data_IF_793096016489
#
_entry.id   IF_793096016489
#
_cell.length_a   1.000
_cell.length_b   1.000
_cell.length_c   1.000
_cell.angle_alpha   90.00
_cell.angle_beta   90.00
_cell.angle_gamma   90.00
#
_symmetry.space_group_name_H-M   'P 1'
#
loop_
_entity.id
_entity.type
_entity.pdbx_description
1 polymer ?
#
# COMPACT_ATOMS: atom_id res chain seq x y z
N UNK A 1 15.91 -1.48 17.16
CA UNK A 1 14.60 -1.07 17.26
C UNK A 1 13.15 -1.73 17.05
N UNK A 2 12.58 -2.19 17.13
CA UNK A 2 11.61 -3.64 16.75
C UNK A 2 10.62 -2.46 16.18
N UNK A 3 9.90 -2.07 14.80
CA UNK A 3 8.99 -1.45 14.61
C UNK A 3 7.59 -1.54 15.19
N UNK A 4 6.77 -0.62 15.25
CA UNK A 4 5.66 -0.71 15.94
C UNK A 4 4.23 -1.59 15.32
N UNK A 5 4.52 -1.84 14.21
CA UNK A 5 3.71 -2.45 13.26
C UNK A 5 3.90 -3.86 13.69
N UNK A 6 5.01 -4.35 14.07
CA UNK A 6 5.58 -6.21 14.47
C UNK A 6 4.82 -6.07 15.82
N UNK A 7 5.13 -5.54 17.12
CA UNK A 7 4.07 -4.90 18.28
C UNK A 7 2.61 -5.18 18.26
N UNK A 8 2.12 -4.45 17.14
CA UNK A 8 0.98 -4.98 16.91
C UNK A 8 0.01 -6.29 16.10
N UNK A 9 0.96 -6.93 15.24
CA UNK A 9 1.35 -8.21 14.87
C UNK A 9 0.79 -9.17 16.19
N UNK A 10 2.14 -8.72 16.91
CA UNK A 10 2.21 -10.07 18.23
C UNK A 10 1.41 -10.20 19.41
N UNK A 11 0.70 -9.00 19.02
CA UNK A 11 -0.38 -8.55 20.37
C UNK A 11 -2.22 -8.55 19.41
N UNK A 12 -2.32 -9.21 18.42
CA UNK A 12 -2.86 -9.99 17.90
C UNK A 12 -4.10 -8.51 16.74
N UNK A 13 -3.78 -6.95 17.70
CA UNK A 13 -4.37 -6.19 16.79
C UNK A 13 -4.24 -5.36 15.72
N UNK A 14 -3.35 -6.26 14.73
CA UNK A 14 -3.01 -6.17 13.47
C UNK A 14 -4.25 -6.82 13.06
N UNK A 15 -4.85 -7.96 13.25
CA UNK A 15 -5.52 -8.56 12.52
C UNK A 15 -6.91 -8.42 12.80
N UNK A 16 -7.29 -7.87 13.75
CA UNK A 16 -8.80 -7.63 13.87
C UNK A 16 -8.69 -6.01 13.05
N UNK A 17 -7.70 -5.83 12.90
CA UNK A 17 -7.74 -3.94 12.26
C UNK A 17 -8.11 -4.59 11.17
N UNK A 18 -7.48 -5.41 9.93
CA UNK A 18 -7.28 -5.91 8.82
C UNK A 18 -9.00 -6.43 8.79
N UNK A 19 -9.50 -7.22 9.43
CA UNK A 19 -10.66 -7.65 9.95
C UNK A 19 -11.86 -6.59 9.74
N UNK A 20 -11.29 -5.47 10.11
CA UNK A 20 -12.59 -4.60 10.24
C UNK A 20 -12.49 -3.89 8.74
N UNK A 21 -11.32 -3.30 8.61
CA UNK A 21 -10.94 -2.82 6.99
C UNK A 21 -11.58 -3.42 5.84
N UNK A 22 -11.35 -4.66 5.79
CA UNK A 22 -11.90 -5.76 5.03
C UNK A 22 -13.19 -6.09 4.80
N UNK A 23 -13.72 -5.45 5.96
CA UNK A 23 -15.59 -5.73 5.83
C UNK A 23 -15.95 -4.27 5.31
N UNK A 24 -15.20 -3.25 5.83
CA UNK A 24 -15.44 -1.83 5.15
C UNK A 24 -15.69 -1.93 3.52
N UNK A 25 -14.74 -2.96 2.87
CA UNK A 25 -15.14 -2.87 1.70
C UNK A 25 -16.21 -2.96 0.41
N UNK A 26 -17.16 -3.99 1.53
CA UNK A 26 -18.68 -4.34 1.24
C UNK A 26 -19.46 -2.79 1.19
N UNK A 27 -18.75 -1.94 1.78
CA UNK A 27 -19.66 -0.82 1.33
C UNK A 27 -18.47 0.73 1.75
N UNK A 28 -17.84 0.35 0.77
CA UNK A 28 -16.19 1.28 0.84
C UNK A 28 -16.68 2.96 1.34
N UNK A 29 -16.06 3.32 2.68
CA UNK A 29 -15.56 4.77 3.03
C UNK A 29 -14.48 5.01 3.13
N UNK A 30 -13.15 4.26 2.94
CA UNK A 30 -11.65 4.20 3.20
C UNK A 30 -11.35 6.14 2.69
N UNK A 31 -12.11 7.16 2.07
CA UNK A 31 -11.73 7.87 1.82
C UNK A 31 -13.02 9.20 2.13
N UNK A 32 -12.26 10.64 1.84
CA UNK A 32 -13.84 11.51 2.67
C UNK A 32 -14.86 11.69 1.28
N UNK A 33 -14.41 11.00 0.29
CA UNK A 33 -15.42 10.73 -1.05
C UNK A 33 -16.72 9.93 -0.50
N UNK A 34 -16.34 8.96 0.57
CA UNK A 34 -17.57 7.98 1.08
C UNK A 34 -18.30 7.43 -0.02
N UNK A 35 -18.25 6.97 -0.99
CA UNK A 35 -18.71 6.35 -2.31
C UNK A 35 -19.80 5.37 -1.84
N UNK A 36 -19.44 4.45 -0.64
CA UNK A 36 -20.49 2.97 -0.30
C UNK A 36 -19.93 1.70 -1.55
N UNK A 37 -19.75 2.12 -2.10
CA UNK A 37 -19.55 0.89 -3.08
C UNK A 37 -18.77 -0.61 -2.61
N UNK A 38 -19.25 -1.27 -3.19
CA UNK A 38 -18.99 -2.68 -2.77
C UNK A 38 -18.15 -3.35 -3.62
N UNK A 39 -16.78 -2.79 -3.59
CA UNK A 39 -15.26 -3.29 -3.62
C UNK A 39 -15.27 -4.82 -3.86
N UNK A 40 -15.68 -5.25 -2.82
CA UNK A 40 -15.79 -7.03 -2.71
C UNK A 40 -16.81 -7.81 -4.07
N UNK A 41 -17.62 -6.83 -4.52
CA UNK A 41 -18.75 -7.46 -5.87
C UNK A 41 -17.98 -7.10 -7.03
N UNK A 42 -16.79 -6.60 -7.01
CA UNK A 42 -16.34 -6.14 -8.43
C UNK A 42 -16.66 -4.19 -8.59
N UNK A 43 -17.26 -3.51 -8.20
CA UNK A 43 -18.26 -2.71 -7.80
C UNK A 43 -16.12 -1.56 -7.91
N UNK A 44 -16.27 -0.12 -8.49
CA UNK A 44 -15.10 0.76 -8.14
C UNK A 44 -15.67 2.24 -8.07
N UNK A 45 -15.36 3.00 -6.84
CA UNK A 45 -15.59 4.23 -6.89
C UNK A 45 -15.04 5.04 -7.69
N UNK A 46 -14.51 6.30 -7.59
CA UNK A 46 -14.13 7.60 -8.33
C UNK A 46 -12.59 7.05 -8.62
N UNK A 47 -12.07 6.72 -7.38
CA UNK A 47 -10.49 5.96 -7.17
C UNK A 47 -10.17 4.69 -8.11
N UNK A 48 -11.23 4.02 -8.73
CA UNK A 48 -11.17 3.09 -9.86
C UNK A 48 -10.75 1.50 -9.12
N UNK A 49 -10.52 1.72 -7.95
CA UNK A 49 -9.68 0.35 -6.94
C UNK A 49 -11.33 -0.37 -6.12
N UNK A 50 -10.82 -2.20 -6.73
CA UNK A 50 -11.84 -2.96 -6.30
C UNK A 50 -11.21 -3.42 -4.94
N UNK A 51 -11.40 -4.85 -4.76
CA UNK A 51 -10.95 -5.60 -4.14
C UNK A 51 -9.55 -5.92 -3.99
N UNK A 52 -8.76 -5.27 -5.06
CA UNK A 52 -7.50 -5.62 -4.87
C UNK A 52 -6.41 -4.60 -5.09
N UNK A 53 -5.44 -4.43 -4.47
CA UNK A 53 -4.51 -3.30 -5.26
C UNK A 53 -3.76 -3.49 -6.60
N UNK A 54 -3.87 -2.21 -7.40
CA UNK A 54 -3.19 -2.12 -8.19
C UNK A 54 -1.58 -1.49 -8.69
N UNK A 55 -0.47 -1.87 -8.50
CA UNK A 55 0.77 -1.73 -8.53
C UNK A 55 1.44 -1.25 -10.28
N UNK A 56 1.98 0.01 -10.00
CA UNK A 56 2.57 0.47 -11.30
C UNK A 56 4.29 -0.60 -11.24
N UNK A 57 4.79 -0.21 -10.42
CA UNK A 57 5.70 -0.27 -10.57
C UNK A 57 6.60 -0.68 -8.64
N UNK A 58 7.67 -1.41 -8.14
CA UNK A 58 8.37 -1.01 -7.18
C UNK A 58 9.50 -1.42 -7.41
N UNK A 59 10.51 -0.47 -6.54
CA UNK A 59 12.32 -0.27 -6.68
C UNK A 59 12.43 0.35 -5.79
N UNK A 60 14.43 0.40 -5.22
CA UNK A 60 14.81 1.57 -4.85
C UNK A 60 14.98 2.95 -5.56
N UNK A 61 14.21 3.59 -4.66
CA UNK A 61 13.30 5.41 -5.16
C UNK A 61 14.67 6.04 -4.36
N UNK A 62 15.23 6.96 -5.55
CA UNK A 62 16.67 7.70 -4.72
C UNK A 62 16.04 8.76 -5.19
N UNK A 63 14.79 9.50 -5.35
CA UNK A 63 13.90 10.36 -5.84
C UNK A 63 13.48 11.45 -4.39
N UNK A 64 13.60 10.47 -3.61
CA UNK A 64 12.56 10.86 -1.98
C UNK A 64 13.45 11.87 -1.53
N UNK A 65 13.26 12.52 -0.21
CA UNK A 65 13.85 13.17 0.96
C UNK A 65 15.04 12.51 1.22
N UNK A 66 16.41 13.13 1.67
CA UNK A 66 17.34 12.57 2.09
C UNK A 66 17.47 12.05 3.32
N UNK A 67 16.75 12.14 4.02
CA UNK A 67 16.43 11.27 5.14
C UNK A 67 15.45 9.98 4.85
N UNK A 68 15.41 9.86 3.65
CA UNK A 68 14.25 8.75 3.39
C UNK A 68 15.21 7.62 2.47
N UNK A 69 16.19 8.01 1.87
CA UNK A 69 16.79 7.45 0.64
C UNK A 69 18.02 6.48 0.75
N UNK A 70 18.78 6.99 2.20
CA UNK A 70 20.01 7.02 2.82
C UNK A 70 20.97 6.32 1.33
N UNK A 71 21.77 5.13 1.60
CA UNK A 71 22.74 5.41 0.73
C UNK A 71 21.70 3.39 -0.18
N UNK A 72 20.91 3.11 0.13
CA UNK A 72 19.96 1.66 -0.50
C UNK A 72 18.55 2.14 -1.15
N UNK A 73 18.48 3.43 -1.18
CA UNK A 73 17.19 4.07 -1.72
C UNK A 73 16.07 3.83 -0.58
N UNK A 74 15.44 4.72 -0.62
CA UNK A 74 13.64 4.11 -0.48
C UNK A 74 12.79 3.17 -0.81
N UNK A 75 12.63 1.77 -0.06
CA UNK A 75 12.31 0.91 -0.90
C UNK A 75 10.59 0.98 -1.54
N UNK A 76 10.37 1.58 -2.64
CA UNK A 76 9.02 2.85 -3.16
C UNK A 76 8.28 1.21 -3.95
N UNK A 77 7.30 0.97 -3.61
CA UNK A 77 6.16 0.21 -4.24
C UNK A 77 5.02 1.68 -4.55
N UNK A 78 4.66 1.93 -5.74
CA UNK A 78 3.66 2.95 -6.42
C UNK A 78 2.46 2.22 -6.92
N UNK A 79 1.46 2.46 -6.11
CA UNK A 79 0.28 2.05 -6.60
C UNK A 79 -0.61 2.36 -7.48
N UNK A 80 -1.26 2.55 -8.25
CA UNK A 80 -2.32 2.57 -9.70
C UNK A 80 -3.50 3.55 -9.09
N UNK A 81 -4.08 4.13 -9.65
CA UNK A 81 -5.37 4.56 -9.65
C UNK A 81 -5.09 5.88 -8.32
N UNK A 82 -6.13 6.72 -8.20
CA UNK A 82 -5.93 7.67 -6.41
C UNK A 82 -7.44 7.97 -6.58
N UNK A 83 -7.98 8.66 -4.95
CA UNK A 83 -8.70 8.74 -4.46
C UNK A 83 -9.28 10.41 -5.10
N UNK A 84 -8.29 10.93 -5.31
CA UNK A 84 -8.35 13.03 -5.42
C UNK A 84 -8.27 13.33 -6.75
N UNK A 85 -7.52 13.17 -7.75
CA UNK A 85 -7.70 13.25 -8.91
C UNK A 85 -6.86 14.77 -9.51
N UNK A 86 -5.52 14.89 -9.07
CA UNK A 86 -5.35 16.48 -9.72
C UNK A 86 -4.72 17.00 -10.87
N UNK A 87 -5.37 17.51 -11.55
CA UNK A 87 -4.70 18.62 -12.36
C UNK A 87 -3.11 18.52 -12.34
N UNK A 88 -2.56 18.51 -11.67
CA UNK A 88 -1.06 18.53 -11.28
C UNK A 88 -0.11 17.62 -11.35
N UNK A 89 -0.96 16.21 -11.26
CA UNK A 89 -0.63 15.30 -10.75
C UNK A 89 0.68 14.78 -11.16
N UNK A 90 1.49 14.76 -10.80
CA UNK A 90 3.26 14.42 -10.98
C UNK A 90 3.45 12.81 -11.16
N UNK A 91 2.33 11.86 -11.01
CA UNK A 91 2.08 10.53 -11.49
C UNK A 91 0.43 10.42 -12.24
N UNK A 92 0.59 11.18 -13.01
CA UNK A 92 -0.63 11.39 -13.97
C UNK A 92 -1.04 9.80 -14.54
N UNK A 93 0.25 9.42 -15.23
CA UNK A 93 0.46 8.08 -15.90
C UNK A 93 -0.33 7.07 -15.22
N UNK A 94 0.26 6.74 -13.88
CA UNK A 94 -0.15 5.64 -13.13
C UNK A 94 -1.18 5.84 -12.20
N UNK A 95 -1.89 7.06 -12.02
CA UNK A 95 -3.08 7.46 -10.63
C UNK A 95 -4.39 8.08 -12.05
N UNK A 96 -4.23 8.60 -12.70
CA UNK A 96 -5.05 8.52 -13.63
C UNK A 96 -5.08 7.63 -14.89
N UNK A 97 -4.06 7.51 -15.50
CA UNK A 97 -4.54 6.02 -16.47
C UNK A 97 -4.34 4.75 -16.12
N UNK A 98 -4.32 4.98 -14.73
CA UNK A 98 -4.23 3.37 -14.36
C UNK A 98 -3.14 2.24 -14.57
N UNK A 99 -2.04 2.89 -15.02
CA UNK A 99 -0.97 1.70 -15.30
C UNK A 99 -0.19 0.92 -14.29
N UNK A 100 -0.76 -0.51 -14.48
CA UNK A 100 0.36 -1.27 -13.84
C UNK A 100 -0.55 -2.07 -13.69
N UNK A 101 -0.28 -3.28 -12.73
CA UNK A 101 -1.25 -4.50 -12.55
C UNK A 101 -1.85 -4.72 -11.26
N UNK A 102 -3.35 -5.90 -11.66
CA UNK A 102 -4.03 -6.34 -10.34
C UNK A 102 -2.60 -7.22 -9.38
N UNK A 103 -2.31 -6.77 -8.46
CA UNK A 103 -1.71 -7.62 -7.20
C UNK A 103 -2.30 -8.26 -5.83
N UNK A 104 -2.34 -9.65 -5.69
CA UNK A 104 -2.51 -10.41 -4.35
C UNK A 104 -2.03 -9.67 -3.75
N UNK A 105 -2.10 -10.44 -2.24
CA UNK A 105 -1.79 -9.72 -0.64
C UNK A 105 -0.62 -10.47 -0.84
N UNK A 106 -0.31 -11.68 -1.09
CA UNK A 106 0.98 -12.54 -1.16
C UNK A 106 2.16 -11.65 -2.23
N UNK A 107 1.45 -11.67 -3.04
CA UNK A 107 2.81 -10.69 -4.60
C UNK A 107 2.99 -9.29 -3.80
N UNK A 108 1.55 -8.71 -2.81
CA UNK A 108 2.31 -7.64 -2.25
C UNK A 108 3.18 -7.46 -1.05
N UNK A 109 3.28 -8.74 -0.55
CA UNK A 109 4.07 -8.81 0.73
C UNK A 109 5.63 -9.26 0.29
N UNK A 110 5.74 -10.06 -1.05
CA UNK A 110 6.63 -10.54 -1.65
C UNK A 110 7.50 -9.17 -2.07
N UNK A 111 6.63 -8.32 -2.39
CA UNK A 111 7.42 -7.10 -3.47
C UNK A 111 8.15 -5.79 -1.65
N UNK A 112 7.44 -6.14 -0.47
CA UNK A 112 7.85 -5.42 0.82
C UNK A 112 9.53 -6.89 0.93
N UNK A 113 9.18 -7.62 0.86
CA UNK A 113 10.17 -8.38 1.56
C UNK A 113 11.21 -8.41 0.57
N UNK A 114 11.62 -8.18 -1.10
CA UNK A 114 12.15 -8.25 -2.11
C UNK A 114 12.91 -6.86 -1.43
N UNK A 115 12.33 -5.65 -1.73
CA UNK A 115 12.79 -4.17 -1.33
C UNK A 115 13.78 -4.47 0.06
N UNK A 116 13.52 -5.65 0.91
CA UNK A 116 14.03 -6.02 2.37
C UNK A 116 15.56 -6.42 1.86
N UNK A 117 14.98 -7.11 0.95
CA UNK A 117 16.16 -8.00 0.74
C UNK A 117 17.50 -7.71 -0.10
N UNK A 118 17.19 -6.36 -0.81
CA UNK A 118 17.98 -5.91 -1.46
C UNK A 118 18.62 -4.76 -0.85
N UNK A 119 18.57 -4.56 0.24
CA UNK A 119 18.50 -3.65 1.31
C UNK A 119 18.49 -2.07 1.31
N UNK A 120 16.94 -2.42 0.80
CA UNK A 120 16.13 -0.51 0.90
C UNK A 120 16.08 -0.62 2.48
N UNK A 121 16.21 1.10 2.95
CA UNK A 121 16.11 1.59 4.66
C UNK A 121 14.33 1.22 4.57
N UNK A 122 13.42 1.31 3.87
CA UNK A 122 11.83 1.44 4.32
C UNK A 122 11.63 0.60 3.12
N UNK A 123 10.16 0.30 3.92
CA UNK A 123 9.34 0.51 2.44
C UNK A 123 8.34 1.47 2.37
N UNK A 124 8.35 2.14 1.31
CA UNK A 124 7.24 3.66 1.05
C UNK A 124 5.95 3.42 0.01
N UNK A 125 5.03 3.40 0.45
CA UNK A 125 3.80 3.58 -0.09
C UNK A 125 3.48 4.45 -0.56
N UNK A 126 3.43 4.44 -2.02
CA UNK A 126 3.08 5.96 -2.99
C UNK A 126 1.62 5.61 -3.39
N UNK A 127 0.78 7.02 -2.78
CA UNK A 127 -0.74 6.77 -3.38
C UNK A 127 -1.33 6.09 -2.50
N UNK A 128 -0.76 5.39 -1.17
CA UNK A 128 -1.48 4.08 -0.46
C UNK A 128 -2.52 4.54 -0.09
N UNK A 129 -3.36 5.60 0.37
CA UNK A 129 -4.72 6.06 1.18
C UNK A 129 -5.91 5.11 0.46
N UNK A 130 -6.09 4.78 -0.60
CA UNK A 130 -7.38 3.95 -1.22
C UNK A 130 -7.35 2.40 -1.28
N UNK A 131 -5.93 2.11 -0.80
CA UNK A 131 -5.43 0.72 -0.66
C UNK A 131 -4.96 0.12 0.85
N UNK A 132 -5.12 1.05 1.89
CA UNK A 132 -4.92 0.84 3.02
C UNK A 132 -5.32 -0.88 3.37
N UNK A 133 -6.46 -1.28 3.15
CA UNK A 133 -7.10 -2.71 3.86
C UNK A 133 -5.92 -4.07 2.87
N UNK A 134 -5.94 -3.70 1.89
CA UNK A 134 -4.64 -4.04 1.08
C UNK A 134 -3.06 -4.73 1.63
N UNK A 135 -2.57 -3.31 1.67
CA UNK A 135 -1.52 -3.21 2.72
C UNK A 135 -1.21 -3.52 3.82
N UNK A 136 -2.48 -3.44 4.66
CA UNK A 136 -2.45 -3.66 5.82
C UNK A 136 -2.42 -6.03 5.63
N UNK A 137 -3.56 -6.41 5.13
CA UNK A 137 -2.81 -7.43 4.41
C UNK A 137 -2.34 -7.82 4.37
N UNK A 138 -1.21 -7.36 3.22
CA UNK A 138 0.09 -8.04 2.35
C UNK A 138 1.10 -7.64 4.08
N UNK A 139 0.79 -6.31 5.14
CA UNK A 139 1.94 -6.87 6.15
C UNK A 139 1.98 -7.90 6.68
N UNK A 140 0.55 -8.38 6.87
CA UNK A 140 0.87 -9.19 7.95
C UNK A 140 1.30 -10.86 7.52
N UNK A 141 0.81 -10.86 5.93
CA UNK A 141 1.83 -11.92 5.47
C UNK A 141 3.26 -11.65 5.29
N UNK A 142 3.91 -10.25 5.26
CA UNK A 142 5.01 -9.74 4.99
C UNK A 142 5.74 -10.02 6.42
N UNK A 143 5.60 -9.68 7.41
CA UNK A 143 5.48 -9.45 8.97
C UNK A 143 5.86 -11.54 9.05
N UNK A 144 4.89 -12.26 9.09
CA UNK A 144 5.05 -13.85 9.13
C UNK A 144 6.59 -14.31 8.44
N UNK A 145 7.08 -13.95 7.36
CA UNK A 145 8.05 -14.13 6.60
C UNK A 145 9.28 -13.17 6.88
N UNK A 146 9.37 -12.37 7.77
CA UNK A 146 10.33 -11.62 8.50
C UNK A 146 10.55 -10.02 7.88
N UNK A 147 9.74 -9.27 7.63
CA UNK A 147 9.75 -7.93 7.21
C UNK A 147 9.78 -7.17 8.57
N UNK A 148 11.09 -6.43 9.21
CA UNK A 148 11.23 -5.84 9.69
C UNK A 148 11.58 -4.28 9.21
N UNK A 149 11.78 -3.93 8.20
CA UNK A 149 12.14 -2.51 7.69
C UNK A 149 11.08 -1.87 8.14
N UNK A 150 10.87 -0.22 8.42
CA UNK A 150 10.31 0.99 8.80
C UNK A 150 8.96 0.95 7.69
N UNK A 151 7.96 0.99 8.10
CA UNK A 151 6.83 1.66 6.37
C UNK A 151 6.84 3.48 6.60
N UNK A 152 7.26 3.48 5.39
CA UNK A 152 6.57 4.89 4.84
C UNK A 152 5.11 5.44 4.25
N UNK A 153 4.48 6.23 4.84
CA UNK A 153 2.98 6.72 4.03
C UNK A 153 3.41 8.10 3.21
N UNK A 154 3.48 7.75 1.96
CA UNK A 154 3.38 8.88 1.60
C UNK A 154 2.16 8.96 0.22
N UNK A 155 1.10 10.01 0.83
CA UNK A 155 0.08 10.33 0.11
C UNK A 155 -0.25 11.63 -0.43
#
# INVERSE_FOLDING_TARGET
MEPVYVKTYNNGTLKERIRILRDKLKSCTLCPRGCNVDRLSGETGICKTGEYAFVSSFMPHFGEEAPLVGYHGSGTIFFTHCNLGCNFCQNYDISHQGRGHKVTDKELADMMLSLQSIGCHNINFVTPSHVVPQILSALYIAIQNGLLLPLVFNS
#
